data_IF_721368424379
#
_entry.id   IF_721368424379
#
_cell.length_a   1.000
_cell.length_b   1.000
_cell.length_c   1.000
_cell.angle_alpha   90.00
_cell.angle_beta   90.00
_cell.angle_gamma   90.00
#
_symmetry.space_group_name_H-M   'P 1'
#
loop_
_entity.id
_entity.type
_entity.pdbx_description
1 polymer ?
#
# COMPACT_ATOMS: atom_id res chain seq x y z
N UNK A 1 -72.97 7.59 -25.71
CA UNK A 1 -71.90 6.25 -26.04
C UNK A 1 -70.80 6.79 -26.30
N UNK A 2 -70.36 7.90 -27.57
CA UNK A 2 -69.77 7.94 -28.41
C UNK A 2 -69.16 9.96 -27.58
N UNK A 3 -70.01 10.34 -27.07
CA UNK A 3 -69.69 11.34 -26.00
C UNK A 3 -68.44 11.01 -25.21
N UNK A 4 -68.20 9.83 -24.36
CA UNK A 4 -67.46 9.56 -23.65
C UNK A 4 -66.39 9.07 -24.21
N UNK A 5 -66.26 8.52 -25.53
CA UNK A 5 -65.24 8.13 -26.02
C UNK A 5 -63.98 9.33 -26.27
N UNK A 6 -65.10 10.17 -27.28
CA UNK A 6 -64.39 11.73 -27.74
C UNK A 6 -63.19 12.21 -26.83
N UNK A 7 -64.10 12.34 -25.35
CA UNK A 7 -63.48 12.87 -24.41
C UNK A 7 -62.41 11.96 -23.54
N UNK A 8 -62.07 10.80 -24.05
CA UNK A 8 -61.24 9.82 -23.59
C UNK A 8 -59.71 9.81 -24.95
N UNK A 9 -60.19 10.44 -25.66
CA UNK A 9 -59.70 10.06 -27.19
C UNK A 9 -58.56 11.88 -27.07
N UNK A 10 -59.64 12.71 -26.48
CA UNK A 10 -58.85 14.24 -26.21
C UNK A 10 -58.13 14.20 -24.45
N UNK A 11 -57.98 13.25 -23.52
CA UNK A 11 -57.49 13.11 -22.70
C UNK A 11 -55.69 12.83 -22.76
N UNK A 12 -55.15 13.87 -22.58
CA UNK A 12 -53.37 14.40 -22.49
C UNK A 12 -52.99 13.48 -21.27
N UNK A 13 -53.68 12.63 -20.44
CA UNK A 13 -53.35 11.71 -19.42
C UNK A 13 -52.50 10.81 -19.65
N UNK A 14 -52.92 9.79 -21.16
CA UNK A 14 -52.28 9.13 -21.84
C UNK A 14 -50.97 9.01 -22.60
N UNK A 15 -50.96 10.95 -23.34
CA UNK A 15 -49.90 11.10 -23.26
C UNK A 15 -48.67 11.42 -22.80
N UNK A 16 -49.10 11.95 -21.27
CA UNK A 16 -48.22 12.23 -20.43
C UNK A 16 -47.50 10.34 -19.87
N UNK A 17 -48.28 9.61 -19.71
CA UNK A 17 -47.76 8.25 -18.96
C UNK A 17 -47.14 7.74 -19.98
N UNK A 18 -47.07 7.88 -21.50
CA UNK A 18 -46.08 7.37 -22.74
C UNK A 18 -45.12 8.29 -22.76
N UNK A 19 -44.66 9.52 -22.61
CA UNK A 19 -43.46 10.29 -22.30
C UNK A 19 -43.34 9.79 -20.75
N UNK A 20 -43.40 9.68 -20.19
CA UNK A 20 -43.14 9.05 -18.79
C UNK A 20 -42.39 7.77 -18.44
N UNK A 21 -43.05 6.95 -19.34
CA UNK A 21 -42.69 5.42 -20.17
C UNK A 21 -41.28 5.71 -20.75
N UNK A 22 -40.88 6.70 -21.44
CA UNK A 22 -39.93 6.67 -22.34
C UNK A 22 -38.72 7.37 -20.90
N UNK A 23 -38.83 8.07 -20.31
CA UNK A 23 -37.72 8.83 -19.58
C UNK A 23 -37.53 8.18 -18.49
N UNK A 24 -38.60 7.37 -17.75
CA UNK A 24 -37.95 6.04 -16.78
C UNK A 24 -36.92 5.18 -17.74
N UNK A 25 -37.03 4.47 -19.10
CA UNK A 25 -36.35 3.96 -19.56
C UNK A 25 -34.66 4.34 -19.69
N UNK A 26 -34.94 5.58 -20.29
CA UNK A 26 -33.68 6.68 -20.09
C UNK A 26 -33.22 7.20 -18.53
N UNK A 27 -33.79 7.38 -18.18
CA UNK A 27 -33.34 7.33 -16.69
C UNK A 27 -32.34 5.90 -16.03
N UNK A 28 -32.95 5.16 -16.46
CA UNK A 28 -32.31 3.26 -15.98
C UNK A 28 -31.12 3.59 -16.75
N UNK A 29 -31.53 3.10 -17.99
CA UNK A 29 -30.00 3.82 -18.73
C UNK A 29 -28.69 4.62 -18.36
N UNK A 30 -29.19 5.70 -18.10
CA UNK A 30 -28.21 6.34 -17.56
C UNK A 30 -27.33 5.66 -15.86
N UNK A 31 -28.57 5.30 -15.10
CA UNK A 31 -28.32 5.25 -13.97
C UNK A 31 -27.60 3.58 -14.08
N UNK A 32 -27.27 2.76 -15.03
CA UNK A 32 -26.57 1.68 -15.50
C UNK A 32 -25.44 1.68 -15.71
N UNK A 33 -25.16 2.92 -16.48
CA UNK A 33 -24.18 3.31 -16.68
C UNK A 33 -22.99 4.00 -16.09
N UNK A 34 -23.67 4.55 -14.89
CA UNK A 34 -23.00 4.96 -14.28
C UNK A 34 -22.75 4.22 -12.97
N UNK A 35 -23.77 3.24 -12.71
CA UNK A 35 -23.38 1.49 -11.61
C UNK A 35 -21.89 1.34 -12.54
N UNK A 36 -21.35 0.94 -13.78
CA UNK A 36 -20.57 -0.07 -14.22
C UNK A 36 -19.50 1.59 -14.44
N UNK A 37 -19.28 2.46 -14.23
CA UNK A 37 -18.25 3.60 -14.29
C UNK A 37 -18.10 3.73 -13.27
N UNK A 38 -18.66 3.73 -12.03
CA UNK A 38 -18.37 3.64 -10.52
C UNK A 38 -17.49 2.44 -10.72
N UNK A 39 -18.24 1.57 -10.41
CA UNK A 39 -17.44 0.09 -10.56
C UNK A 39 -16.07 -0.57 -10.92
N UNK A 40 -15.82 0.47 -12.41
CA UNK A 40 -14.40 -0.21 -12.98
C UNK A 40 -13.69 0.53 -11.87
N UNK A 41 -13.85 2.45 -11.68
CA UNK A 41 -12.81 3.29 -11.17
C UNK A 41 -12.46 2.72 -9.49
N UNK A 42 -13.58 2.36 -8.84
CA UNK A 42 -13.06 1.57 -7.52
C UNK A 42 -12.44 -0.13 -7.77
N UNK A 43 -12.42 -0.62 -8.46
CA UNK A 43 -11.54 -1.59 -9.02
C UNK A 43 -10.13 -0.95 -9.73
N UNK A 44 -10.15 0.42 -10.47
CA UNK A 44 -8.75 1.13 -10.88
C UNK A 44 -7.89 1.16 -9.41
N UNK A 45 -8.85 1.72 -8.30
CA UNK A 45 -7.96 2.45 -6.94
C UNK A 45 -7.60 0.87 -6.21
N UNK A 46 -8.71 -0.31 -6.40
CA UNK A 46 -8.22 -1.61 -5.71
C UNK A 46 -6.61 -2.06 -6.69
N UNK A 47 -6.63 -2.41 -7.88
CA UNK A 47 -5.27 -2.23 -8.98
C UNK A 47 -4.33 -1.61 -8.10
N UNK A 48 -4.57 -0.22 -8.34
CA UNK A 48 -3.15 0.38 -7.97
C UNK A 48 -2.48 0.44 -6.58
N UNK A 49 -3.79 0.36 -5.69
CA UNK A 49 -2.90 -0.03 -4.23
C UNK A 49 -2.18 -1.39 -4.20
N UNK A 50 -2.87 -1.82 -4.88
CA UNK A 50 -2.22 -4.03 -4.98
C UNK A 50 -0.46 -3.88 -5.96
N UNK A 51 -0.36 -2.64 -6.69
CA UNK A 51 0.86 -2.66 -7.38
C UNK A 51 1.57 -1.48 -6.42
N UNK A 52 1.26 -0.90 -5.74
CA UNK A 52 2.02 0.11 -4.68
C UNK A 52 2.35 -0.78 -3.98
N UNK A 53 1.25 -2.06 -3.03
CA UNK A 53 2.12 -2.79 -2.14
C UNK A 53 2.74 -3.80 -2.68
N UNK A 54 2.72 -4.04 -3.73
CA UNK A 54 3.58 -5.27 -4.36
C UNK A 54 5.08 -4.68 -4.47
N UNK A 55 4.92 -3.27 -5.57
CA UNK A 55 6.21 -2.58 -5.77
C UNK A 55 6.93 -2.80 -4.63
N UNK A 56 6.47 -2.37 -3.56
CA UNK A 56 7.20 -1.91 -2.19
C UNK A 56 7.67 -2.98 -1.70
N UNK A 57 7.34 -4.48 -1.38
CA UNK A 57 7.29 -5.57 -0.99
C UNK A 57 8.38 -6.14 -1.97
N UNK A 58 8.26 -6.23 -3.04
CA UNK A 58 9.25 -6.43 -4.06
C UNK A 58 10.62 -5.50 -3.62
N UNK A 59 10.80 -4.19 -3.81
CA UNK A 59 11.63 -3.63 -3.43
C UNK A 59 12.65 -3.96 -2.49
N UNK A 60 11.89 -3.97 -1.36
CA UNK A 60 12.65 -4.83 0.18
C UNK A 60 13.09 -6.25 -0.05
N UNK A 61 13.01 -6.91 -0.69
CA UNK A 61 13.62 -8.04 -0.68
C UNK A 61 14.58 -7.96 -2.22
N UNK A 62 14.21 -7.14 -2.97
CA UNK A 62 15.27 -6.86 -4.40
C UNK A 62 16.82 -6.95 -3.96
N UNK A 63 17.16 -6.32 -2.86
CA UNK A 63 18.71 -6.52 -2.58
C UNK A 63 18.89 -7.52 -2.36
N UNK A 64 18.67 -8.94 -1.81
CA UNK A 64 18.58 -9.98 -1.49
C UNK A 64 18.65 -10.69 -2.29
N UNK A 65 17.24 -11.00 -2.85
CA UNK A 65 17.06 -12.21 -4.24
C UNK A 65 15.90 -11.61 -4.91
N UNK A 66 16.21 -11.39 -6.08
CA UNK A 66 15.27 -10.96 -7.67
C UNK A 66 13.93 -11.95 -7.02
N UNK A 67 13.96 -13.61 -7.06
CA UNK A 67 13.01 -14.40 -6.97
C UNK A 67 12.52 -14.38 -5.63
N UNK A 68 12.86 -13.53 -4.46
CA UNK A 68 11.97 -13.61 -3.52
C UNK A 68 11.00 -11.97 -3.40
N UNK A 69 12.03 -10.93 -4.09
CA UNK A 69 11.11 -10.26 -4.63
C UNK A 69 10.01 -10.21 -5.45
N UNK A 70 10.15 -10.75 -6.70
CA UNK A 70 8.96 -11.24 -7.54
C UNK A 70 7.96 -11.91 -6.45
N UNK A 71 8.09 -13.33 -6.16
CA UNK A 71 6.83 -13.84 -5.14
C UNK A 71 5.96 -13.20 -4.25
N UNK A 72 6.97 -11.94 -3.43
CA UNK A 72 6.83 -11.16 -2.58
C UNK A 72 5.58 -10.02 -3.26
N UNK A 73 6.48 -9.41 -3.93
CA UNK A 73 5.06 -8.53 -4.78
C UNK A 73 4.02 -9.11 -5.65
N UNK A 74 4.07 -10.83 -5.93
CA UNK A 74 3.18 -11.68 -6.07
C UNK A 74 1.75 -11.64 -5.73
N UNK A 75 2.73 -11.76 -3.62
CA UNK A 75 1.99 -12.27 -2.72
C UNK A 75 1.20 -10.89 -2.20
N UNK A 76 2.14 -10.06 -1.75
CA UNK A 76 1.20 -8.50 -1.96
C UNK A 76 0.14 -8.44 -2.50
N UNK A 77 0.38 -8.36 -4.24
CA UNK A 77 -0.74 -7.92 -5.23
C UNK A 77 -1.99 -8.84 -4.75
N UNK A 78 -1.65 -10.23 -4.31
CA UNK A 78 -2.80 -11.22 -4.56
C UNK A 78 -3.64 -10.83 -3.14
N UNK A 79 -3.02 -10.51 -2.00
CA UNK A 79 -3.44 -9.77 -0.51
C UNK A 79 -4.66 -8.81 -0.70
N UNK A 80 -3.92 -7.54 -1.51
CA UNK A 80 -5.15 -6.80 -1.80
C UNK A 80 -5.52 -6.55 -2.84
N UNK A 81 -5.62 -7.47 -4.01
CA UNK A 81 -6.76 -7.62 -4.45
C UNK A 81 -6.80 -9.15 -5.06
N UNK A 82 -7.83 -9.94 -4.60
CA UNK A 82 -8.23 -11.62 -4.57
C UNK A 82 -8.57 -11.39 -5.74
N UNK A 83 -8.04 -12.82 -6.32
CA UNK A 83 -8.55 -13.06 -7.64
C UNK A 83 -7.58 -12.75 -8.60
N UNK A 84 -6.47 -12.05 -8.79
CA UNK A 84 -5.70 -11.73 -9.75
C UNK A 84 -5.08 -13.03 -10.40
N UNK A 85 -4.37 -13.53 -11.61
CA UNK A 85 -3.28 -13.93 -11.37
C UNK A 85 -1.72 -13.62 -11.30
N UNK A 86 -1.12 -14.80 -10.46
CA UNK A 86 0.58 -14.29 -10.36
C UNK A 86 1.09 -14.43 -11.30
N UNK A 87 0.73 -15.09 -12.41
CA UNK A 87 1.78 -15.02 -13.51
C UNK A 87 1.67 -13.62 -14.08
N UNK A 88 2.86 -13.50 -14.66
CA UNK A 88 3.10 -12.36 -15.69
C UNK A 88 2.16 -12.47 -17.02
N UNK A 89 1.23 -11.46 -17.20
CA UNK A 89 0.04 -11.52 -18.25
C UNK A 89 -1.23 -10.27 -17.90
N UNK A 90 -2.11 -10.08 -18.47
CA UNK A 90 -3.03 -9.93 -19.14
C UNK A 90 -4.42 -10.03 -18.91
N UNK A 91 -4.76 -10.92 -17.87
CA UNK A 91 -4.91 -10.20 -16.15
C UNK A 91 -3.67 -11.24 -16.19
N UNK A 92 -3.19 -10.58 -14.55
CA UNK A 92 -1.59 -10.87 -14.32
C UNK A 92 -0.89 -9.80 -13.19
N UNK A 93 0.18 -10.65 -13.01
CA UNK A 93 0.98 -9.78 -12.08
C UNK A 93 2.75 -9.80 -12.46
N UNK A 94 3.23 -8.69 -13.31
CA UNK A 94 4.25 -8.88 -13.63
C UNK A 94 5.37 -7.86 -12.95
N UNK A 95 5.96 -7.86 -12.62
CA UNK A 95 7.57 -7.41 -12.31
C UNK A 95 8.46 -7.66 -12.89
N UNK A 96 9.34 -6.49 -12.86
CA UNK A 96 10.42 -5.84 -13.65
C UNK A 96 11.50 -5.37 -13.08
N UNK A 97 12.29 -6.23 -12.94
CA UNK A 97 13.23 -5.57 -12.70
C UNK A 97 14.73 -6.29 -13.12
N UNK A 98 15.99 -5.31 -13.53
CA UNK A 98 16.25 -3.88 -13.05
C UNK A 98 15.41 -2.87 -13.74
N UNK A 99 14.64 -1.80 -13.48
CA UNK A 99 13.73 -0.98 -14.05
C UNK A 99 14.61 0.61 -14.62
N UNK A 100 14.24 0.87 -15.94
CA UNK A 100 14.91 1.87 -16.61
C UNK A 100 16.50 1.92 -16.14
N UNK A 101 17.44 0.91 -16.25
CA UNK A 101 19.00 0.95 -16.19
C UNK A 101 18.99 1.28 -14.63
N UNK A 102 18.44 1.06 -13.87
CA UNK A 102 19.38 1.30 -12.24
C UNK A 102 18.51 -0.48 -11.42
N UNK A 103 19.10 -1.06 -11.03
CA UNK A 103 19.15 -2.56 -10.36
C UNK A 103 18.67 -2.33 -8.93
N UNK A 104 18.74 -1.54 -8.32
CA UNK A 104 17.78 -1.04 -7.45
C UNK A 104 16.13 -0.61 -7.18
N UNK A 105 15.80 -0.67 -8.54
CA UNK A 105 14.29 -0.26 -9.10
C UNK A 105 13.67 -1.62 -9.74
N UNK A 106 12.27 -1.61 -9.45
CA UNK A 106 11.46 -2.61 -9.43
C UNK A 106 10.33 -2.03 -10.14
N UNK A 107 9.60 -2.22 -11.01
CA UNK A 107 7.94 -2.01 -11.40
C UNK A 107 7.20 -3.20 -11.19
N UNK A 108 6.30 -2.89 -10.90
CA UNK A 108 5.13 -4.06 -10.60
C UNK A 108 4.09 -3.51 -11.57
N UNK A 109 3.73 -3.85 -12.32
CA UNK A 109 2.36 -3.99 -12.98
C UNK A 109 1.21 -4.78 -12.88
N UNK A 110 0.30 -4.75 -12.20
CA UNK A 110 -1.28 -5.57 -12.01
C UNK A 110 -2.45 -4.99 -13.01
N UNK A 111 -3.24 -6.88 -13.35
CA UNK A 111 -3.49 -6.38 -14.79
C UNK A 111 -5.07 -7.35 -14.47
N UNK A 112 -6.27 -6.80 -14.22
CA UNK A 112 -7.38 -7.61 -13.68
C UNK A 112 -8.71 -7.33 -14.70
N UNK A 113 -9.57 -8.21 -15.17
CA UNK A 113 -10.48 -7.72 -15.75
C UNK A 113 -11.60 -6.91 -14.90
N UNK A 114 -12.40 -5.92 -15.48
CA UNK A 114 -13.01 -5.16 -14.87
C UNK A 114 -14.53 -6.03 -14.52
N UNK A 115 -15.26 -5.44 -13.56
CA UNK A 115 -16.78 -6.31 -13.18
C UNK A 115 -17.54 -5.99 -14.57
N UNK A 116 -18.32 -6.95 -14.24
CA UNK A 116 -19.25 -6.93 -15.64
C UNK A 116 -20.87 -6.62 -14.63
N UNK A 117 -21.23 -5.47 -15.31
CA UNK A 117 -22.24 -4.96 -14.40
C UNK A 117 -23.74 -4.92 -15.68
N UNK A 118 -24.58 -3.86 -16.19
CA UNK A 118 -25.42 -3.60 -16.72
C UNK A 118 -25.27 -3.20 -18.22
N UNK A 119 -23.76 -2.93 -18.51
CA UNK A 119 -23.46 -2.60 -19.49
C UNK A 119 -23.17 -4.13 -20.28
N UNK A 120 -23.10 -5.35 -20.03
CA UNK A 120 -23.12 -6.70 -20.10
C UNK A 120 -24.17 -6.98 -21.28
N UNK A 121 -25.44 -6.67 -20.51
CA UNK A 121 -26.48 -6.54 -21.38
C UNK A 121 -26.54 -6.03 -22.34
N UNK A 122 -25.90 -4.91 -22.67
CA UNK A 122 -25.25 -4.23 -23.73
C UNK A 122 -24.49 -4.46 -24.61
N UNK A 123 -23.81 -5.76 -24.40
CA UNK A 123 -22.69 -6.68 -25.46
C UNK A 123 -21.59 -5.81 -25.21
N UNK A 124 -21.67 -4.77 -24.25
CA UNK A 124 -19.79 -4.04 -23.32
C UNK A 124 -19.05 -5.27 -23.02
N UNK A 125 -17.89 -5.36 -23.54
CA UNK A 125 -17.09 -6.25 -22.86
C UNK A 125 -16.28 -6.08 -21.80
N UNK A 126 -15.74 -6.74 -20.68
CA UNK A 126 -15.10 -6.05 -19.61
C UNK A 126 -14.34 -5.53 -20.07
N UNK A 127 -13.53 -4.01 -19.77
CA UNK A 127 -12.33 -3.76 -19.60
C UNK A 127 -11.56 -3.79 -19.16
N UNK A 128 -9.98 -4.28 -19.18
CA UNK A 128 -9.06 -4.77 -19.00
C UNK A 128 -8.88 -3.38 -17.86
N UNK A 129 -8.55 -3.82 -16.56
CA UNK A 129 -8.03 -2.32 -15.57
C UNK A 129 -6.57 -2.90 -15.55
N UNK A 130 -5.72 -2.07 -15.37
CA UNK A 130 -4.11 -2.43 -15.02
C UNK A 130 -3.27 -0.91 -14.56
N UNK A 131 -2.69 -1.49 -13.67
CA UNK A 131 -1.73 -0.32 -12.54
C UNK A 131 -0.32 -0.67 -12.68
N UNK A 132 -0.11 0.69 -12.57
CA UNK A 132 1.82 0.78 -12.56
C UNK A 132 2.32 0.93 -11.23
N UNK A 133 2.68 -0.09 -10.58
CA UNK A 133 4.08 1.37 -9.55
C UNK A 133 5.49 1.06 -9.48
N UNK A 134 6.37 1.60 -9.18
CA UNK A 134 7.25 1.99 -9.29
C UNK A 134 8.16 1.82 -7.83
N UNK A 135 9.04 1.13 -7.36
CA UNK A 135 10.13 1.28 -5.94
C UNK A 135 11.30 1.30 -6.16
N UNK A 136 12.11 1.99 -5.37
CA UNK A 136 13.56 2.03 -5.38
C UNK A 136 13.95 1.27 -4.23
N UNK A 137 14.43 -0.07 -3.71
CA UNK A 137 15.17 -0.33 -3.20
C UNK A 137 16.16 0.43 -2.74
N UNK A 138 16.24 1.44 -1.43
CA UNK A 138 17.00 1.78 -1.03
C UNK A 138 18.22 1.58 0.10
N UNK A 139 19.60 0.74 0.32
CA UNK A 139 19.71 0.70 1.50
C UNK A 139 20.16 1.82 2.09
N UNK A 140 18.71 2.92 2.81
CA UNK A 140 19.05 3.10 3.86
C UNK A 140 19.64 2.45 5.13
N UNK A 141 20.72 3.01 5.78
CA UNK A 141 20.54 3.10 6.72
C UNK A 141 19.72 4.05 7.38
N UNK A 142 18.38 3.41 7.40
CA UNK A 142 17.24 4.10 8.44
C UNK A 142 17.81 3.82 9.88
N UNK A 143 18.32 5.10 10.08
CA UNK A 143 18.69 5.68 11.50
C UNK A 143 17.05 4.85 12.11
N UNK A 144 17.85 3.55 12.88
CA UNK A 144 16.90 3.11 13.66
C UNK A 144 16.43 4.41 14.14
N UNK A 145 15.08 4.94 14.90
CA UNK A 145 15.14 5.85 15.14
C UNK A 145 15.16 5.57 16.30
N UNK A 146 15.15 4.58 17.30
CA UNK A 146 15.73 4.82 18.37
C UNK A 146 16.06 3.32 18.40
N UNK A 147 17.00 2.76 18.93
CA UNK A 147 17.84 1.60 19.55
C UNK A 147 16.96 1.08 20.89
N UNK A 148 16.17 -0.37 20.96
CA UNK A 148 15.98 -0.54 22.03
C UNK A 148 16.68 -1.39 23.02
N UNK A 149 16.76 -1.42 23.85
CA UNK A 149 17.90 -2.03 24.77
C UNK A 149 17.26 -2.37 26.28
N UNK A 150 16.63 -3.28 26.16
CA UNK A 150 16.25 -4.09 27.59
C UNK A 150 16.96 -5.02 28.48
N UNK A 151 17.66 -4.52 29.49
CA UNK A 151 18.78 -4.75 30.53
C UNK A 151 17.89 -5.47 31.70
N UNK A 152 17.80 -5.96 32.76
CA UNK A 152 17.02 -6.03 34.15
C UNK A 152 16.44 -4.92 34.73
N UNK A 153 15.63 -5.05 35.78
CA UNK A 153 14.09 -4.02 35.87
C UNK A 153 15.10 -3.40 37.10
N UNK A 154 16.05 -3.82 37.42
CA UNK A 154 17.01 -2.75 37.93
C UNK A 154 18.39 -2.28 37.56
N UNK A 155 18.85 -1.29 38.34
CA UNK A 155 19.74 -0.32 37.40
C UNK A 155 21.04 -1.01 37.83
N UNK A 156 21.17 -1.89 38.11
CA UNK A 156 22.63 -3.52 38.64
C UNK A 156 22.89 -3.75 37.53
N UNK A 157 21.87 -4.19 36.21
CA UNK A 157 22.44 -4.70 35.26
C UNK A 157 22.76 -3.16 34.28
N UNK A 158 23.93 -3.59 33.13
CA UNK A 158 23.85 -2.89 32.25
C UNK A 158 24.03 -3.53 31.05
N UNK A 159 23.54 -3.19 29.50
CA UNK A 159 23.71 -3.54 28.28
C UNK A 159 25.02 -2.95 28.04
N UNK A 160 26.43 -4.24 28.39
CA UNK A 160 27.30 -3.65 27.92
C UNK A 160 27.84 -4.06 26.13
N UNK A 161 28.27 -3.47 25.54
CA UNK A 161 28.79 -3.70 23.97
C UNK A 161 29.75 -3.74 24.00
N UNK A 162 30.89 -4.72 23.79
CA UNK A 162 32.12 -4.86 23.84
C UNK A 162 32.62 -4.83 22.85
N UNK A 163 32.44 -4.54 21.75
CA UNK A 163 32.70 -4.69 20.23
C UNK A 163 33.38 -3.06 19.58
N UNK A 164 34.69 -3.38 19.02
CA UNK A 164 35.27 -2.15 18.26
C UNK A 164 34.41 -2.20 17.14
N UNK A 165 34.51 -0.83 16.84
CA UNK A 165 33.75 0.10 15.78
C UNK A 165 32.22 -0.49 15.70
N UNK A 166 31.02 -0.40 16.93
CA UNK A 166 30.06 -0.39 16.98
C UNK A 166 29.77 0.83 16.97
N UNK A 167 28.55 1.42 16.04
CA UNK A 167 27.72 2.05 15.60
C UNK A 167 25.92 2.17 15.95
N UNK A 168 25.64 3.05 16.97
CA UNK A 168 24.24 2.86 17.01
C UNK A 168 23.79 4.28 16.08
N UNK A 169 23.49 4.23 15.05
CA UNK A 169 22.58 5.27 13.98
C UNK A 169 21.08 5.64 15.15
N UNK A 170 20.84 6.78 15.91
CA UNK A 170 19.33 7.17 16.02
C UNK A 170 19.38 7.16 17.58
N UNK A 171 18.62 7.37 18.52
CA UNK A 171 18.19 7.74 19.66
C UNK A 171 18.60 6.13 20.17
N UNK A 172 18.32 5.63 21.68
CA UNK A 172 18.69 4.87 22.41
C UNK A 172 17.37 5.22 23.55
N UNK A 173 16.21 4.02 23.32
CA UNK A 173 15.63 3.98 24.63
C UNK A 173 15.92 2.60 25.35
N UNK A 174 15.90 2.87 26.50
CA UNK A 174 16.35 1.71 27.76
C UNK A 174 15.60 1.86 28.86
N UNK A 175 15.26 0.52 29.89
CA UNK A 175 14.98 0.20 30.92
C UNK A 175 16.09 0.40 32.06
N UNK A 176 17.45 0.55 31.79
CA UNK A 176 18.52 0.25 32.33
C UNK A 176 19.94 1.07 31.70
N UNK A 177 20.84 0.63 32.19
CA UNK A 177 22.46 1.16 31.67
C UNK A 177 22.37 0.54 30.50
N UNK A 178 22.87 1.28 29.35
CA UNK A 178 23.74 0.94 27.82
C UNK A 178 24.96 1.17 28.10
N UNK A 179 26.41 0.80 27.78
CA UNK A 179 27.29 1.02 27.62
C UNK A 179 28.07 0.60 26.50
N UNK A 180 28.42 1.57 25.59
CA UNK A 180 29.60 1.16 25.00
C UNK A 180 30.52 1.50 24.62
N UNK A 181 31.90 0.04 24.93
CA UNK A 181 33.16 0.39 25.74
C UNK A 181 34.01 -0.06 24.31
N UNK A 182 33.88 -0.49 23.43
CA UNK A 182 34.62 -0.45 22.15
C UNK A 182 35.35 0.32 21.80
N UNK A 183 36.53 0.32 21.03
CA UNK A 183 37.53 1.46 20.30
C UNK A 183 36.54 1.53 19.29
N UNK A 184 36.39 3.30 18.92
CA UNK A 184 35.68 3.79 17.74
C UNK A 184 34.57 3.65 17.78
N UNK A 185 33.63 3.31 18.53
CA UNK A 185 32.49 3.00 19.08
C UNK A 185 31.36 4.53 19.14
N UNK A 186 30.40 4.53 18.54
CA UNK A 186 29.36 6.07 18.35
C UNK A 186 28.11 5.48 18.90
N UNK A 187 27.54 6.74 19.35
CA UNK A 187 26.02 6.80 19.29
C UNK A 187 25.53 8.27 18.89
N UNK A 188 24.61 8.33 18.81
CA UNK A 188 24.22 9.62 17.59
C UNK A 188 22.50 9.44 18.15
N UNK A 189 21.46 10.31 19.09
CA UNK A 189 20.51 10.88 19.26
C UNK A 189 19.87 10.85 20.75
N UNK A 190 18.51 11.24 20.73
CA UNK A 190 18.08 11.12 22.26
C UNK A 190 17.91 9.97 22.79
N UNK A 191 18.45 9.59 24.11
CA UNK A 191 18.44 8.49 25.07
C UNK A 191 17.19 9.03 26.31
N UNK A 192 16.54 8.15 25.97
CA UNK A 192 15.33 7.81 26.85
C UNK A 192 15.63 6.70 27.93
N UNK A 193 15.93 6.94 28.83
CA UNK A 193 16.49 6.27 29.96
C UNK A 193 16.02 6.15 31.07
N UNK A 194 15.57 4.94 31.93
CA UNK A 194 14.72 5.29 33.67
C UNK A 194 15.87 5.97 34.53
N UNK A 195 15.65 7.27 34.98
CA UNK A 195 15.94 8.20 35.66
C UNK A 195 16.84 7.55 36.69
N UNK A 196 15.82 6.49 37.43
CA UNK A 196 16.46 5.85 38.47
C UNK A 196 18.39 5.15 38.34
N UNK A 197 18.14 4.58 36.76
CA UNK A 197 19.27 3.30 36.21
C UNK A 197 20.74 4.28 35.93
N UNK A 198 20.95 6.41 35.72
CA UNK A 198 22.13 7.01 35.57
C UNK A 198 22.66 6.14 33.86
N UNK A 199 23.58 7.01 33.59
CA UNK A 199 24.04 6.77 32.05
C UNK A 199 25.75 6.51 32.55
N UNK A 200 26.19 5.46 32.24
CA UNK A 200 27.74 5.25 32.45
C UNK A 200 28.30 5.79 30.98
N UNK A 201 29.38 6.47 30.69
CA UNK A 201 29.42 7.11 29.80
C UNK A 201 30.61 7.04 29.39
N UNK A 202 31.65 5.74 28.25
CA UNK A 202 33.21 6.27 28.32
C UNK A 202 32.83 6.16 26.39
N UNK A 203 33.00 6.93 26.10
CA UNK A 203 33.40 7.08 24.31
C UNK A 203 32.81 8.79 23.82
N UNK A 204 33.14 8.81 22.44
CA UNK A 204 32.75 10.02 22.02
C UNK A 204 31.24 10.12 21.42
N UNK A 205 30.70 10.70 22.34
CA UNK A 205 29.18 10.68 22.34
C UNK A 205 28.64 12.10 21.73
N UNK A 206 27.80 12.37 20.74
CA UNK A 206 27.05 13.60 21.05
C UNK A 206 25.21 13.69 21.55
N UNK A 207 25.01 13.01 22.24
CA UNK A 207 23.53 12.57 22.74
C UNK A 207 23.06 13.80 23.14
N UNK A 208 21.51 13.61 23.03
CA UNK A 208 20.67 14.47 24.19
C UNK A 208 19.97 13.68 25.28
N UNK A 209 20.08 13.72 26.42
CA UNK A 209 19.59 13.09 27.36
C UNK A 209 18.27 13.23 28.12
N UNK A 210 17.16 12.48 27.91
CA UNK A 210 16.22 12.87 28.50
C UNK A 210 15.45 11.31 29.63
N UNK A 211 15.41 12.02 30.84
CA UNK A 211 14.92 11.62 31.93
C UNK A 211 13.04 10.62 31.34
#
# INVERSE_FOLDING_TARGET
MLERIKRRARDERGAVLALVAILMVAIIGFAALAIDTGSWEQTKQQVQNAADAAALAAADDLPTSTSTATTDAQTYATRNLPGVPTSCGSPGVCVTTPYNGNSSQVKVTVAINGSGGLGSIFGISKPMISASAIATATSASTPITTALFAGGNNCTYAVNIDANNSSIPGGIETNGGVNLQGSNSSSFGTIDYNPSCGILNNGSMNNTYTP
#
